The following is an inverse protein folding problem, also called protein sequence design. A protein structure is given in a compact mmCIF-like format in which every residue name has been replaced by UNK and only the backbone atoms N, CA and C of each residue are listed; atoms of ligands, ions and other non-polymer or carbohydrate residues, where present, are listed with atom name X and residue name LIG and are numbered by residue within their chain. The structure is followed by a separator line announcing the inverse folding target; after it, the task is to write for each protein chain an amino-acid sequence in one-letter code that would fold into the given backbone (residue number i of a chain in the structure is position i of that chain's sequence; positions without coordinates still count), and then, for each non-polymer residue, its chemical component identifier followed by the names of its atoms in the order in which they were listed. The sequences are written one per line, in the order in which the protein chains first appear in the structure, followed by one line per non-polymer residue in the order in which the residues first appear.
data_IF_670150902604
#
_entry.id   IF_670150902604
#
_cell.length_a   1.000
_cell.length_b   1.000
_cell.length_c   1.000
_cell.angle_alpha   90.00
_cell.angle_beta   90.00
_cell.angle_gamma   90.00
#
_symmetry.space_group_name_H-M   'P 1'
#
loop_
_entity.id
_entity.type
_entity.pdbx_description
1 polymer ?
#
# COMPACT_ATOMS: atom_id res chain seq x y z
N UNK A 1 1.25 -11.77 -6.37
CA UNK A 1 2.40 -10.95 -5.70
C UNK A 1 2.28 -10.45 -4.66
N UNK A 2 3.61 -10.41 -3.88
CA UNK A 2 3.87 -9.97 -2.65
C UNK A 2 4.55 -8.47 -3.04
N UNK A 3 4.70 -7.30 -2.24
CA UNK A 3 5.07 -6.12 -2.17
C UNK A 3 5.35 -5.70 -1.06
N UNK A 4 7.07 -6.00 -0.31
CA UNK A 4 7.11 -5.50 1.15
C UNK A 4 7.59 -4.37 1.63
N UNK A 5 7.57 -3.71 2.57
CA UNK A 5 7.44 -2.59 2.74
C UNK A 5 8.03 -2.08 4.55
N UNK A 6 8.83 -1.47 4.40
CA UNK A 6 10.06 -1.43 5.79
C UNK A 6 9.73 0.12 6.10
N UNK A 7 10.24 0.38 6.94
CA UNK A 7 10.57 1.72 7.98
C UNK A 7 11.84 3.01 7.25
N UNK A 8 12.79 1.81 6.68
CA UNK A 8 14.13 2.49 5.44
C UNK A 8 13.55 3.86 4.74
N UNK A 9 13.38 4.55 4.52
CA UNK A 9 12.83 5.57 3.58
C UNK A 9 13.34 5.20 2.06
N UNK A 10 12.13 5.41 0.93
CA UNK A 10 12.52 5.23 -0.34
C UNK A 10 11.93 5.70 -1.23
N UNK A 11 12.23 6.06 -2.47
CA UNK A 11 11.92 6.99 -3.27
C UNK A 11 11.48 6.16 -4.41
N UNK A 12 10.74 4.85 -4.14
CA UNK A 12 10.39 3.61 -5.10
C UNK A 12 8.87 3.89 -4.56
N UNK A 13 8.28 3.62 -6.04
CA UNK A 13 6.54 3.52 -5.56
C UNK A 13 5.88 2.39 -6.37
N UNK A 14 4.74 2.05 -5.92
CA UNK A 14 3.83 1.13 -6.09
C UNK A 14 2.64 1.61 -7.14
N UNK A 15 2.57 1.64 -8.00
CA UNK A 15 1.75 1.32 -9.16
C UNK A 15 0.48 1.23 -9.37
N UNK A 16 -0.53 1.14 -8.61
CA UNK A 16 -1.76 0.25 -8.92
C UNK A 16 -2.59 1.24 -10.00
N UNK A 17 -3.22 -0.12 -10.50
CA UNK A 17 -4.31 0.10 -11.36
C UNK A 17 -5.56 -0.23 -11.63
N UNK A 18 -6.71 0.58 -10.93
CA UNK A 18 -7.44 -0.08 -10.64
C UNK A 18 -7.58 -0.92 -9.47
N UNK A 19 -6.46 -1.26 -8.54
CA UNK A 19 -6.51 -1.76 -7.25
C UNK A 19 -7.39 -1.83 -6.56
N UNK A 20 -8.25 -2.78 -5.91
CA UNK A 20 -8.50 -2.54 -4.41
C UNK A 20 -8.06 -2.75 -3.23
N UNK A 21 -7.82 -2.06 -2.46
CA UNK A 21 -7.12 -2.12 -1.06
C UNK A 21 -7.91 -2.95 -0.15
N UNK A 22 -7.40 -3.90 0.80
CA UNK A 22 -8.17 -4.26 1.80
C UNK A 22 -6.82 -3.92 2.94
N UNK A 23 -7.39 -2.99 3.89
CA UNK A 23 -6.41 -3.05 5.33
C UNK A 23 -6.58 -4.03 6.06
N UNK A 24 -5.86 -5.17 6.29
CA UNK A 24 -6.01 -5.98 7.26
C UNK A 24 -5.40 -5.92 8.24
N UNK A 25 -4.48 -4.78 8.69
CA UNK A 25 -3.42 -4.70 8.96
C UNK A 25 -4.07 -4.11 10.90
N UNK A 26 -5.35 -4.26 10.92
CA UNK A 26 -5.79 -3.91 12.54
C UNK A 26 -5.90 -2.15 12.90
N UNK A 27 -5.33 -1.74 12.13
CA UNK A 27 -4.93 0.02 12.34
C UNK A 27 -5.64 0.84 11.08
N UNK A 28 -5.60 1.91 11.28
CA UNK A 28 -5.48 2.62 9.87
C UNK A 28 -4.99 3.13 9.22
N UNK A 29 -4.82 3.02 8.06
CA UNK A 29 -4.19 3.07 7.16
C UNK A 29 -4.18 4.15 6.21
N UNK A 30 -3.21 5.06 5.85
CA UNK A 30 -2.97 6.49 4.88
C UNK A 30 -2.04 5.74 3.69
N UNK A 31 -2.71 5.76 2.32
CA UNK A 31 -1.71 6.08 1.37
C UNK A 31 -1.57 6.92 0.40
N UNK A 32 -0.25 7.10 1.06
CA UNK A 32 -0.02 8.59 0.70
C UNK A 32 0.65 8.42 -0.97
N UNK A 33 0.01 9.31 -1.56
CA UNK A 33 -0.22 9.65 -3.26
C UNK A 33 1.12 10.42 -3.28
N UNK A 34 1.82 9.82 -4.72
CA UNK A 34 3.00 11.71 -5.47
C UNK A 34 2.16 12.36 -5.89
N UNK A 35 0.66 12.18 -6.62
CA UNK A 35 0.34 13.66 -7.23
C UNK A 35 -1.61 13.27 -6.61
N UNK A 36 -2.18 12.96 -5.98
CA UNK A 36 -3.08 12.60 -5.44
C UNK A 36 -3.43 12.71 -4.12
N UNK A 37 -5.11 13.28 -3.43
CA UNK A 37 -5.01 13.42 -2.71
C UNK A 37 -4.63 12.05 -1.54
N UNK A 38 -4.40 12.25 -0.34
CA UNK A 38 -4.28 11.04 0.48
C UNK A 38 -5.22 10.07 0.90
N UNK A 39 -5.40 8.79 0.63
CA UNK A 39 -6.84 8.05 1.33
C UNK A 39 -5.87 6.85 2.24
N UNK A 40 -6.92 7.89 3.33
CA UNK A 40 -7.37 6.56 5.15
C UNK A 40 -8.33 5.73 4.40
N UNK A 41 -7.61 4.65 5.21
CA UNK A 41 -8.28 3.33 5.14
C UNK A 41 -8.39 2.86 6.56
N UNK A 42 -9.42 2.81 6.95
CA UNK A 42 -9.70 2.36 8.15
C UNK A 42 -9.57 0.83 8.45
N UNK A 43 -9.45 0.38 9.76
CA UNK A 43 -8.94 -1.07 9.82
C UNK A 43 -9.87 -1.93 9.74
N UNK A 44 -9.71 -3.00 8.93
CA UNK A 44 -10.23 -4.12 7.99
C UNK A 44 -11.46 -3.23 7.34
N UNK A 45 -10.75 -2.44 6.36
CA UNK A 45 -11.95 -1.76 5.44
C UNK A 45 -11.64 -1.82 4.07
N UNK A 46 -12.13 -1.61 2.75
CA UNK A 46 -12.09 -2.09 1.53
C UNK A 46 -12.25 -0.67 0.69
N UNK A 47 -11.16 -0.40 0.00
CA UNK A 47 -11.32 0.59 -0.68
C UNK A 47 -12.19 0.92 -2.29
N UNK A 48 -12.74 1.70 -2.85
CA UNK A 48 -12.98 1.94 -4.51
C UNK A 48 -11.45 1.30 -5.08
N UNK A 49 -11.31 1.29 -6.36
CA UNK A 49 -10.61 0.77 -7.97
C UNK A 49 -9.63 2.44 -7.26
N UNK A 50 -8.32 2.05 -6.91
CA UNK A 50 -6.95 3.16 -6.76
C UNK A 50 -6.44 3.14 -7.92
N UNK A 51 -6.26 4.51 -8.46
CA UNK A 51 -5.24 4.15 -9.51
C UNK A 51 -3.90 5.48 -9.56
N UNK A 52 -3.46 5.57 -8.33
CA UNK A 52 -2.42 6.24 -8.32
C UNK A 52 -1.52 6.31 -7.66
N UNK A 53 -0.27 6.49 -8.04
CA UNK A 53 1.10 6.22 -7.54
C UNK A 53 1.47 6.20 -6.06
N UNK A 54 1.39 5.17 -5.17
CA UNK A 54 1.66 5.49 -3.80
C UNK A 54 3.12 5.51 -3.31
N UNK A 55 3.46 6.83 -2.91
CA UNK A 55 4.96 6.88 -2.29
C UNK A 55 4.81 6.26 -1.06
N UNK A 56 4.18 6.00 -0.37
CA UNK A 56 4.47 5.35 1.06
C UNK A 56 3.02 4.93 1.93
N UNK A 57 2.99 4.02 2.84
CA UNK A 57 2.21 3.74 3.39
C UNK A 57 2.38 4.16 4.84
N UNK A 58 1.32 4.79 5.55
CA UNK A 58 1.42 5.27 6.64
C UNK A 58 0.46 4.24 7.78
N UNK A 59 0.96 4.02 8.61
CA UNK A 59 0.34 3.25 10.09
C UNK A 59 0.48 3.52 10.98
N UNK A 60 -0.69 4.38 11.60
CA UNK A 60 -0.94 5.42 12.64
C UNK A 60 0.08 6.21 12.24
N UNK A 61 1.41 6.40 13.20
CA UNK A 61 2.52 7.56 13.33
C UNK A 61 3.88 6.69 12.27
N UNK A 62 3.78 5.17 11.82
CA UNK A 62 4.60 5.04 11.31
C UNK A 62 4.62 5.05 9.66
N UNK A 63 6.23 5.61 8.99
CA UNK A 63 5.57 4.95 7.87
C UNK A 63 6.18 4.30 7.16
N UNK A 64 5.71 3.86 6.29
CA UNK A 64 6.44 2.06 5.25
C UNK A 64 6.45 2.49 4.22
N UNK A 65 7.31 2.33 3.52
CA UNK A 65 8.38 2.73 2.00
C UNK A 65 8.65 1.38 1.57
N UNK A 66 8.58 1.33 0.04
CA UNK A 66 8.89 0.13 -0.52
C UNK A 66 10.26 -0.36 -0.43
N UNK A 67 10.20 -1.74 -0.05
CA UNK A 67 11.31 -2.36 -0.12
C UNK A 67 12.29 -2.61 -1.80
N UNK A 68 11.37 -2.52 -2.52
CA UNK A 68 11.97 -3.13 -3.72
C UNK A 68 13.09 -2.19 -4.66
N UNK A 69 13.98 -2.21 -5.22
CA UNK A 69 14.87 -1.98 -5.99
C UNK A 69 14.57 -0.69 -7.54
N UNK A 70 13.21 -0.96 -7.55
CA UNK A 70 12.48 -0.22 -8.51
C UNK A 70 11.11 -0.23 -8.41
N UNK A 71 10.32 0.83 -8.84
CA UNK A 71 8.74 0.68 -8.64
C UNK A 71 8.24 -0.39 -9.14
N UNK A 72 7.35 -0.61 -8.35
CA UNK A 72 6.19 -1.57 -8.38
C UNK A 72 5.21 -1.45 -9.09
N UNK A 73 5.04 -2.04 -10.63
CA UNK A 73 3.51 -2.25 -10.98
C UNK A 73 2.97 -2.90 -10.46
N UNK A 74 1.16 -2.51 -10.58
CA UNK A 74 -0.06 -3.78 -9.63
C UNK A 74 -0.81 -3.35 -10.97
N UNK A 75 -1.29 -4.70 -11.71
CA UNK A 75 -2.03 -4.92 -12.86
C UNK A 75 -3.48 -4.50 -12.88
N UNK A 76 -4.34 -4.10 -13.44
CA UNK A 76 -5.38 -4.02 -13.42
C UNK A 76 -6.64 -5.23 -12.51
N UNK A 77 -7.91 -4.45 -12.03
CA UNK A 77 -8.35 -5.15 -11.34
C UNK A 77 -7.99 -6.65 -10.74
N UNK A 78 -7.02 -6.56 -9.92
CA UNK A 78 -6.58 -6.97 -8.70
C UNK A 78 -7.01 -6.24 -7.21
N UNK A 79 -7.40 -7.17 -6.29
CA UNK A 79 -7.31 -6.91 -4.70
C UNK A 79 -5.69 -7.17 -4.00
N UNK A 80 -5.61 -6.11 -3.19
CA UNK A 80 -4.62 -5.78 -2.72
C UNK A 80 -4.83 -5.92 -1.03
N UNK A 81 -3.95 -7.07 -0.61
CA UNK A 81 -4.51 -6.80 0.75
C UNK A 81 -3.21 -7.02 1.74
N UNK A 82 -3.23 -5.26 2.43
CA UNK A 82 -1.99 -4.91 3.45
C UNK A 82 -2.17 -5.30 4.76
N UNK A 83 -0.99 -6.51 5.34
CA UNK A 83 -0.65 -7.15 6.32
C UNK A 83 -0.07 -6.57 6.99
N UNK A 84 0.09 -5.88 8.11
CA UNK A 84 0.93 -6.01 9.35
C UNK A 84 1.75 -7.17 10.02
N UNK A 85 2.79 -7.89 10.21
CA UNK A 85 3.04 -8.65 10.90
C UNK A 85 5.13 -8.77 11.11
N UNK A 86 4.93 -8.86 12.83
CA UNK A 86 6.57 -8.24 13.13
C UNK A 86 6.93 -7.49 12.69
N UNK A 87 6.17 -6.20 12.61
CA UNK A 87 6.76 -5.08 11.57
C UNK A 87 6.82 -4.64 10.68
N UNK A 88 6.77 -6.14 9.64
CA UNK A 88 7.30 -5.91 8.24
C UNK A 88 5.40 -5.95 7.60
N UNK A 89 5.38 -4.47 6.99
CA UNK A 89 4.01 -4.53 6.38
C UNK A 89 4.17 -4.93 4.70
N UNK A 90 3.37 -5.88 4.56
CA UNK A 90 3.06 -6.48 3.47
C UNK A 90 1.52 -6.10 2.42
N UNK A 91 1.93 -6.45 1.45
CA UNK A 91 0.69 -5.96 0.36
C UNK A 91 0.51 -7.11 -0.58
N UNK A 92 0.09 -8.31 -0.35
CA UNK A 92 -0.34 -9.61 -0.99
C UNK A 92 -1.30 -8.95 -2.69
N UNK A 93 -0.44 -9.19 -3.44
CA UNK A 93 -1.56 -8.90 -4.88
C UNK A 93 -2.48 -10.44 -5.36
N UNK A 94 -3.64 -10.34 -5.18
CA UNK A 94 -4.48 -10.85 -5.84
C UNK A 94 -5.25 -11.01 -6.98
N UNK A 95 -5.62 -11.81 -8.27
CA UNK A 95 -6.17 -11.31 -9.32
C UNK A 95 -7.49 -12.04 -9.16
#
# INVERSE_FOLDING_TARGET
MNICFTETPSRKTVKPSKTIFLNNTGQDATLKFVTAPDLVLGAYTISNGVSAAIDHIRLGMTDYYSCHSQNVAIPGDCTAVLTLSNGVLTMAISA
#
